data_IF_769325479328
#
_entry.id   IF_769325479328
#
_cell.length_a   1.000
_cell.length_b   1.000
_cell.length_c   1.000
_cell.angle_alpha   90.00
_cell.angle_beta   90.00
_cell.angle_gamma   90.00
#
_symmetry.space_group_name_H-M   'P 1'
#
loop_
_entity.id
_entity.type
_entity.pdbx_description
1 polymer ?
#
# COMPACT_ATOMS: atom_id res chain seq x y z
N UNK A 1 49.87 -24.70 3.11
CA UNK A 1 50.80 -23.85 1.89
C UNK A 1 50.33 -22.80 1.69
N UNK A 2 50.62 -21.61 2.10
CA UNK A 2 49.83 -20.08 1.58
C UNK A 2 49.85 -20.09 0.19
N UNK A 3 48.66 -19.33 -0.23
CA UNK A 3 48.86 -17.77 -1.11
C UNK A 3 48.21 -18.54 -2.60
N UNK A 4 47.40 -17.70 -2.61
CA UNK A 4 47.42 -16.51 -3.56
C UNK A 4 46.22 -15.35 -3.92
N UNK A 5 46.65 -14.06 -3.80
CA UNK A 5 46.02 -13.33 -3.80
C UNK A 5 45.57 -12.86 -5.28
N UNK A 6 44.33 -12.09 -5.28
CA UNK A 6 43.92 -11.05 -5.94
C UNK A 6 43.54 -11.57 -7.72
N UNK A 7 41.99 -10.31 -8.25
CA UNK A 7 41.85 -9.53 -8.79
C UNK A 7 40.23 -9.74 -9.75
N UNK A 8 40.10 -8.59 -9.14
CA UNK A 8 39.18 -8.19 -10.11
C UNK A 8 38.27 -8.94 -11.43
N UNK A 9 37.08 -8.67 -11.74
CA UNK A 9 36.48 -7.90 -12.39
C UNK A 9 34.78 -7.96 -12.55
N UNK A 10 34.59 -6.53 -12.88
CA UNK A 10 33.09 -6.17 -13.14
C UNK A 10 32.75 -6.79 -14.24
N UNK A 11 31.80 -7.09 -14.58
CA UNK A 11 31.67 -7.68 -16.26
C UNK A 11 30.08 -6.87 -15.77
N UNK A 12 30.41 -5.81 -16.29
CA UNK A 12 29.11 -5.15 -17.44
C UNK A 12 28.83 -5.42 -18.42
N UNK A 13 27.96 -6.73 -18.82
CA UNK A 13 27.31 -6.70 -19.95
C UNK A 13 26.15 -6.07 -20.31
N UNK A 14 26.64 -4.92 -21.06
CA UNK A 14 25.88 -4.03 -22.04
C UNK A 14 25.38 -5.12 -23.25
N UNK A 15 24.19 -5.38 -23.02
CA UNK A 15 24.01 -6.00 -24.39
C UNK A 15 22.77 -4.77 -25.12
N UNK A 16 23.75 -4.32 -26.47
CA UNK A 16 23.21 -3.24 -27.45
C UNK A 16 21.72 -3.50 -28.30
N UNK A 17 20.77 -2.60 -28.40
CA UNK A 17 20.66 -2.27 -29.45
C UNK A 17 20.19 -3.35 -31.09
N UNK A 18 18.91 -3.41 -31.24
CA UNK A 18 18.35 -3.07 -32.46
C UNK A 18 17.23 -3.09 -32.86
N UNK A 19 16.18 -2.11 -32.81
CA UNK A 19 14.52 -2.44 -33.39
C UNK A 19 14.90 -0.66 -34.25
N UNK A 20 14.82 -0.47 -35.83
CA UNK A 20 15.48 0.14 -36.94
C UNK A 20 14.46 0.63 -37.19
N UNK A 21 14.08 2.18 -37.71
CA UNK A 21 13.56 2.64 -38.70
C UNK A 21 12.13 3.30 -38.24
N UNK A 22 12.04 4.61 -38.16
CA UNK A 22 10.80 4.97 -38.84
C UNK A 22 10.11 6.73 -38.46
N UNK A 23 10.72 7.57 -39.24
CA UNK A 23 10.30 8.78 -39.77
C UNK A 23 10.66 9.81 -38.82
N UNK A 24 11.22 10.84 -38.82
CA UNK A 24 10.72 12.52 -39.10
C UNK A 24 10.31 12.83 -37.73
N UNK A 25 11.24 14.03 -37.66
CA UNK A 25 10.95 15.81 -37.50
C UNK A 25 10.89 15.87 -35.43
N UNK A 26 11.98 16.78 -35.36
CA UNK A 26 12.09 17.84 -34.28
C UNK A 26 11.78 18.08 -33.41
N UNK A 27 12.40 18.29 -31.75
CA UNK A 27 12.92 19.32 -31.22
C UNK A 27 12.15 18.65 -30.06
N UNK A 28 12.64 18.19 -28.56
CA UNK A 28 12.84 19.17 -27.35
C UNK A 28 13.59 18.25 -26.52
N UNK A 29 15.03 19.22 -25.63
CA UNK A 29 15.70 18.51 -24.60
C UNK A 29 14.85 17.82 -23.66
N UNK A 30 14.80 16.71 -23.76
CA UNK A 30 14.05 16.11 -22.36
C UNK A 30 15.10 15.88 -21.38
N UNK A 31 14.53 16.76 -20.50
CA UNK A 31 14.76 16.81 -18.94
C UNK A 31 14.44 15.39 -18.58
N UNK A 32 15.26 14.33 -17.83
CA UNK A 32 14.81 12.89 -16.88
C UNK A 32 14.13 13.37 -16.61
N UNK A 33 12.94 12.83 -16.62
CA UNK A 33 11.30 12.94 -15.63
C UNK A 33 12.01 11.80 -14.84
N UNK A 34 12.25 12.63 -13.63
CA UNK A 34 12.61 11.12 -12.46
C UNK A 34 11.24 10.93 -11.99
N UNK A 35 10.82 9.21 -12.33
CA UNK A 35 9.86 8.90 -11.95
C UNK A 35 9.51 8.42 -10.51
N UNK A 36 8.49 9.79 -9.88
CA UNK A 36 8.39 9.68 -8.01
C UNK A 36 8.31 8.20 -7.81
N UNK A 37 8.94 7.82 -6.69
CA UNK A 37 9.27 6.48 -6.27
C UNK A 37 8.22 6.91 -4.86
N UNK A 38 6.99 6.82 -5.56
CA UNK A 38 5.47 6.74 -4.64
C UNK A 38 5.96 5.91 -3.47
N UNK A 39 6.51 6.47 -2.45
CA UNK A 39 6.99 5.66 -0.98
C UNK A 39 5.09 5.81 -0.52
N UNK A 40 4.06 4.27 -0.29
CA UNK A 40 3.00 4.45 0.32
C UNK A 40 3.20 4.93 1.45
N UNK A 41 2.13 6.38 1.37
CA UNK A 41 2.21 7.07 3.02
C UNK A 41 1.24 6.29 3.64
N UNK A 42 1.55 5.33 4.43
CA UNK A 42 0.81 4.69 5.12
C UNK A 42 0.13 5.96 6.41
N UNK A 43 -1.47 6.34 5.78
CA UNK A 43 -2.18 7.48 6.17
C UNK A 43 -1.95 6.72 8.12
N UNK A 44 -2.04 7.46 8.68
CA UNK A 44 -2.20 6.43 9.81
C UNK A 44 -3.66 6.27 10.75
N UNK A 45 -4.25 5.19 10.96
CA UNK A 45 -5.38 4.81 11.00
C UNK A 45 -5.26 4.84 12.62
N UNK A 46 -6.13 5.45 13.14
CA UNK A 46 -6.45 6.34 14.21
C UNK A 46 -6.44 4.87 15.08
N UNK A 47 -5.98 4.53 16.41
CA UNK A 47 -6.18 3.37 17.27
C UNK A 47 -7.23 3.40 17.86
N UNK A 48 -7.78 4.59 18.35
CA UNK A 48 -9.83 4.38 18.65
C UNK A 48 -10.47 4.65 17.73
N UNK A 49 -11.51 4.26 17.39
CA UNK A 49 -12.69 5.27 16.71
C UNK A 49 -13.83 4.65 16.72
N UNK A 50 -14.87 5.51 17.21
CA UNK A 50 -16.30 5.41 17.19
C UNK A 50 -16.98 5.18 16.07
N UNK A 51 -17.99 4.61 15.67
CA UNK A 51 -18.81 4.76 14.80
C UNK A 51 -20.23 4.52 15.52
N UNK A 52 -21.20 6.01 15.21
CA UNK A 52 -22.71 5.57 15.55
C UNK A 52 -23.72 5.65 14.28
N UNK A 53 -23.05 4.41 13.64
CA UNK A 53 -23.74 4.08 12.03
C UNK A 53 -23.36 3.42 11.79
N UNK A 54 -24.31 2.09 11.06
CA UNK A 54 -24.29 0.98 10.64
C UNK A 54 -23.03 1.42 9.24
N UNK A 55 -23.84 2.17 8.28
CA UNK A 55 -23.18 2.74 7.22
C UNK A 55 -21.64 3.42 6.88
N UNK A 56 -21.40 4.20 8.55
CA UNK A 56 -19.79 4.47 8.80
C UNK A 56 -19.18 3.35 9.10
N UNK A 57 -19.48 2.00 9.60
CA UNK A 57 -18.95 1.30 10.15
C UNK A 57 -18.86 0.47 8.90
N UNK A 58 -19.42 -0.05 8.16
CA UNK A 58 -19.34 -0.39 6.85
C UNK A 58 -18.52 -0.05 5.67
N UNK A 59 -18.40 0.91 5.46
CA UNK A 59 -17.38 2.36 5.01
C UNK A 59 -16.33 1.73 5.17
N UNK A 60 -15.55 1.96 6.35
CA UNK A 60 -14.80 1.73 7.58
C UNK A 60 -14.46 -0.10 7.10
N UNK A 61 -14.71 -0.91 6.88
CA UNK A 61 -14.53 -2.31 6.34
C UNK A 61 -14.78 -2.65 5.41
N UNK A 62 -15.08 -2.12 4.28
CA UNK A 62 -14.81 -2.04 3.05
C UNK A 62 -13.58 -1.50 2.56
N UNK A 63 -13.30 -0.27 3.29
CA UNK A 63 -12.00 0.26 3.00
C UNK A 63 -10.62 -0.62 3.64
N UNK A 64 -10.75 -0.80 4.48
CA UNK A 64 -9.89 -1.48 5.66
C UNK A 64 -9.63 -2.65 5.64
N UNK A 65 -10.75 -3.40 5.80
CA UNK A 65 -10.90 -5.01 5.76
C UNK A 65 -10.20 -5.74 6.80
N UNK A 66 -9.94 -5.00 8.12
CA UNK A 66 -9.08 -5.33 9.17
C UNK A 66 -9.15 -4.46 10.06
N UNK A 67 -9.63 -4.75 11.45
CA UNK A 67 -8.88 -4.55 13.01
C UNK A 67 -8.17 -4.74 13.44
N UNK A 68 -6.69 -3.77 13.11
CA UNK A 68 -5.09 -4.19 13.72
C UNK A 68 -5.06 -4.69 14.99
N UNK A 69 -4.12 -5.34 15.92
CA UNK A 69 -3.72 -5.69 17.47
C UNK A 69 -3.63 -4.12 17.70
N UNK A 70 -2.90 -3.30 17.79
CA UNK A 70 -3.28 -2.20 18.29
C UNK A 70 -4.56 -0.75 18.31
N UNK A 71 -5.37 -1.50 17.30
CA UNK A 71 -6.86 -1.09 17.59
C UNK A 71 -7.73 -1.35 18.57
N UNK A 72 -9.18 -0.37 18.34
CA UNK A 72 -9.83 -0.33 19.03
C UNK A 72 -11.74 0.60 18.36
N UNK A 73 -12.00 -0.56 17.78
CA UNK A 73 -13.28 0.23 16.99
C UNK A 73 -13.88 -0.59 18.01
N UNK A 74 -15.12 0.78 17.97
CA UNK A 74 -16.43 0.90 18.77
C UNK A 74 -17.90 0.89 17.51
N UNK A 75 -19.00 0.21 17.48
CA UNK A 75 -19.57 0.43 16.86
C UNK A 75 -21.06 0.69 18.15
N UNK A 76 -21.47 1.81 18.39
CA UNK A 76 -22.38 2.92 19.38
C UNK A 76 -23.40 2.62 18.55
N UNK A 77 -24.65 2.00 19.11
CA UNK A 77 -25.95 1.99 17.70
C UNK A 77 -27.12 2.46 19.08
N UNK A 78 -27.95 2.78 18.22
CA UNK A 78 -29.39 2.91 19.24
C UNK A 78 -29.65 2.13 19.62
N UNK A 79 -30.63 2.41 20.61
CA UNK A 79 -31.11 1.01 21.49
C UNK A 79 -32.77 0.76 20.01
N UNK A 80 -32.46 -1.22 19.68
CA UNK A 80 -33.25 -1.49 19.07
C UNK A 80 -32.67 -1.63 17.60
N UNK A 81 -31.45 -1.22 17.57
CA UNK A 81 -31.21 -1.43 15.69
C UNK A 81 -30.10 -2.72 16.14
N UNK A 82 -30.31 -3.10 14.92
CA UNK A 82 -29.19 -4.52 14.40
C UNK A 82 -28.47 -3.96 13.49
N UNK A 83 -27.42 -4.56 14.00
CA UNK A 83 -26.26 -4.77 13.26
C UNK A 83 -26.14 -6.14 12.13
N UNK A 84 -25.96 -6.49 10.79
CA UNK A 84 -26.16 -7.42 10.54
C UNK A 84 -24.25 -7.31 9.25
N UNK A 85 -23.28 -8.03 10.04
CA UNK A 85 -21.82 -8.05 9.17
C UNK A 85 -22.09 -8.71 7.59
N UNK A 86 -22.09 -8.45 6.62
CA UNK A 86 -22.27 -9.09 5.50
C UNK A 86 -20.92 -8.83 4.52
N UNK A 87 -20.17 -8.47 5.18
CA UNK A 87 -18.14 -8.65 4.86
C UNK A 87 -17.52 -9.48 5.66
N UNK A 88 -16.66 -9.62 4.98
CA UNK A 88 -15.28 -10.41 6.04
C UNK A 88 -14.79 -9.62 6.58
N UNK A 89 -14.79 -9.70 7.57
CA UNK A 89 -13.88 -8.92 8.62
C UNK A 89 -12.64 -9.78 9.12
N UNK A 90 -11.55 -9.43 8.99
CA UNK A 90 -10.66 -9.56 10.22
C UNK A 90 -10.18 -9.22 11.17
N UNK A 91 -10.66 -9.65 12.47
CA UNK A 91 -10.15 -8.65 13.76
C UNK A 91 -8.95 -8.93 14.80
N UNK A 92 -8.03 -8.58 14.69
CA UNK A 92 -6.87 -8.59 15.39
C UNK A 92 -6.74 -8.04 16.95
N UNK A 93 -6.97 -6.57 17.18
CA UNK A 93 -7.44 -5.86 18.41
C UNK A 93 -8.72 -5.82 18.30
N UNK A 94 -9.20 -4.94 19.16
CA UNK A 94 -10.57 -4.96 19.38
C UNK A 94 -11.83 -4.68 18.47
N UNK A 95 -12.72 -5.06 18.82
CA UNK A 95 -14.07 -4.20 17.96
C UNK A 95 -15.53 -4.41 19.56
N UNK A 96 -15.68 -3.43 19.70
CA UNK A 96 -16.52 -3.45 20.82
C UNK A 96 -18.32 -3.12 19.74
N UNK A 97 -19.23 -3.73 20.45
CA UNK A 97 -20.46 -3.42 19.81
C UNK A 97 -21.34 -2.79 21.25
N UNK A 98 -22.20 -1.72 21.12
CA UNK A 98 -22.83 -1.63 22.32
C UNK A 98 -24.19 -0.40 21.92
#
# INVERSE_FOLDING_TARGET
MFSKRDKYALILSTLLLVGCNGSSSESTTTIPTETPTETPVEVPVEKDKTFSSVEGFDKYIAENGEIKEDQTITLDLADGETYVLNKDLTIKGNLIIK
#
